data_IF_174143466588
#
_entry.id   IF_174143466588
#
_cell.length_a   1.000
_cell.length_b   1.000
_cell.length_c   1.000
_cell.angle_alpha   90.00
_cell.angle_beta   90.00
_cell.angle_gamma   90.00
#
_symmetry.space_group_name_H-M   'P 1'
#
loop_
_entity.id
_entity.type
_entity.pdbx_description
1 polymer ?
#
# COMPACT_ATOMS: atom_id res chain seq x y z
N UNK A 1 -16.23 25.18 13.40
CA UNK A 1 -17.31 25.25 12.64
C UNK A 1 -17.83 26.04 13.84
N UNK A 2 -19.04 26.66 14.07
CA UNK A 2 -19.24 27.33 15.02
C UNK A 2 -20.12 26.80 16.27
N UNK A 3 -20.56 25.45 16.05
CA UNK A 3 -21.56 24.35 16.92
C UNK A 3 -20.87 23.29 17.08
N UNK A 4 -19.85 22.80 17.06
CA UNK A 4 -19.50 21.29 17.05
C UNK A 4 -17.66 21.43 16.85
N UNK A 5 -17.20 20.52 17.31
CA UNK A 5 -15.60 20.17 17.41
C UNK A 5 -15.23 19.29 16.54
N UNK A 6 -14.59 20.29 15.12
CA UNK A 6 -14.48 19.72 14.18
C UNK A 6 -12.77 19.55 14.18
N UNK A 7 -12.49 18.02 13.48
CA UNK A 7 -11.05 17.85 13.39
C UNK A 7 -10.45 18.58 12.19
N UNK A 8 -9.57 19.30 12.41
CA UNK A 8 -8.52 19.69 11.33
C UNK A 8 -8.51 19.29 9.50
N UNK A 9 -8.44 18.16 9.62
CA UNK A 9 -8.33 17.61 8.63
C UNK A 9 -9.77 17.14 7.92
N UNK A 10 -10.92 17.68 8.34
CA UNK A 10 -11.76 17.04 8.05
C UNK A 10 -12.28 17.84 6.56
N UNK A 11 -12.57 17.38 5.35
CA UNK A 11 -12.81 17.62 4.00
C UNK A 11 -13.94 18.55 4.12
N UNK A 12 -13.27 19.73 3.30
CA UNK A 12 -14.12 20.98 3.55
C UNK A 12 -15.98 20.88 2.88
N UNK A 13 -16.02 19.67 1.92
CA UNK A 13 -17.30 18.63 1.83
C UNK A 13 -18.14 18.76 2.92
N UNK A 14 -17.65 18.38 4.11
CA UNK A 14 -18.35 17.64 5.58
C UNK A 14 -18.36 18.95 6.60
N UNK A 15 -17.81 20.15 6.35
CA UNK A 15 -18.21 21.40 6.80
C UNK A 15 -19.26 21.78 5.85
N UNK A 16 -19.39 22.02 4.98
CA UNK A 16 -20.15 23.06 4.22
C UNK A 16 -21.81 21.62 3.44
N UNK A 17 -22.72 21.51 3.72
CA UNK A 17 -23.48 20.53 3.82
C UNK A 17 -24.37 21.07 2.75
N UNK A 18 -24.11 22.70 2.83
CA UNK A 18 -25.27 23.23 1.37
C UNK A 18 -24.74 23.05 0.12
N UNK A 19 -23.37 22.17 -0.17
CA UNK A 19 -22.52 21.58 -1.07
C UNK A 19 -22.61 20.54 -1.93
N UNK A 20 -23.61 19.63 -0.90
CA UNK A 20 -24.47 18.60 -1.77
C UNK A 20 -25.77 18.92 -2.06
N UNK A 21 -25.90 18.65 -3.92
CA UNK A 21 -26.79 18.90 -4.92
C UNK A 21 -27.83 17.64 -4.78
N UNK A 22 -28.93 17.59 -5.49
CA UNK A 22 -29.10 16.55 -5.10
C UNK A 22 -30.62 16.24 -4.42
N UNK A 23 -30.61 16.69 -3.80
CA UNK A 23 -31.89 16.88 -2.56
C UNK A 23 -32.58 17.82 -2.87
N UNK A 24 -34.28 17.22 -2.14
CA UNK A 24 -35.16 18.40 -2.49
C UNK A 24 -35.78 18.41 -4.08
N UNK A 25 -35.08 17.64 -5.35
CA UNK A 25 -35.41 17.79 -6.18
C UNK A 25 -36.91 18.02 -6.82
N UNK A 26 -37.48 17.51 -6.19
CA UNK A 26 -38.97 17.43 -6.85
C UNK A 26 -39.91 17.47 -5.98
N UNK A 27 -40.97 18.40 -5.84
CA UNK A 27 -42.07 18.28 -5.00
C UNK A 27 -42.93 17.35 -5.71
N UNK A 28 -43.33 15.98 -5.18
CA UNK A 28 -43.82 15.15 -5.88
C UNK A 28 -45.98 15.59 -5.87
N UNK A 29 -46.61 15.13 -6.64
CA UNK A 29 -47.79 15.96 -6.67
C UNK A 29 -48.73 14.83 -5.30
N UNK A 30 -49.22 15.92 -4.03
CA UNK A 30 -49.62 15.29 -3.27
C UNK A 30 -50.63 13.86 -3.31
N UNK A 31 -51.09 13.88 -4.37
CA UNK A 31 -51.82 12.57 -3.95
C UNK A 31 -50.96 11.35 -4.81
N UNK A 32 -49.47 11.34 -5.47
CA UNK A 32 -48.90 10.32 -6.24
C UNK A 32 -47.85 10.73 -5.54
N UNK A 33 -47.70 9.73 -4.19
CA UNK A 33 -46.51 10.03 -3.54
C UNK A 33 -46.36 8.06 -3.50
N UNK A 34 -45.17 7.67 -3.28
CA UNK A 34 -45.04 6.47 -3.27
C UNK A 34 -43.62 6.71 -2.10
N UNK A 35 -43.62 5.48 -1.03
CA UNK A 35 -42.96 5.38 -0.10
C UNK A 35 -41.24 5.51 -0.25
N UNK A 36 -40.79 5.30 -1.30
CA UNK A 36 -39.50 5.47 -2.25
C UNK A 36 -38.72 6.74 -2.66
N UNK A 37 -39.73 7.58 -2.57
CA UNK A 37 -39.73 9.09 -2.71
C UNK A 37 -39.29 9.55 -1.48
N UNK A 38 -39.10 9.34 -0.02
CA UNK A 38 -38.63 9.93 0.76
C UNK A 38 -37.13 9.49 1.04
N UNK A 39 -36.82 8.71 0.32
CA UNK A 39 -35.33 8.41 0.38
C UNK A 39 -34.48 9.76 -0.77
N UNK A 40 -33.87 10.31 -0.14
CA UNK A 40 -32.89 11.78 -0.84
C UNK A 40 -33.78 12.77 -1.02
N UNK A 41 -35.21 12.66 -0.26
CA UNK A 41 -36.36 13.93 0.16
C UNK A 41 -35.65 15.26 0.87
N UNK A 42 -34.75 14.85 1.68
CA UNK A 42 -34.44 15.74 2.60
C UNK A 42 -33.30 16.14 2.23
N UNK A 43 -32.43 17.19 2.60
CA UNK A 43 -30.94 17.99 2.35
C UNK A 43 -30.38 17.37 3.60
N UNK A 44 -28.93 17.19 3.68
CA UNK A 44 -28.02 17.02 5.25
C UNK A 44 -28.24 18.42 5.16
N UNK A 45 -27.90 18.35 7.01
CA UNK A 45 -27.83 19.53 8.03
C UNK A 45 -26.04 19.45 8.18
N UNK A 46 -25.67 20.64 9.22
CA UNK A 46 -24.66 20.34 9.76
C UNK A 46 -24.61 19.49 11.12
N UNK A 47 -25.94 19.11 11.65
CA UNK A 47 -25.69 18.01 12.65
C UNK A 47 -26.27 16.90 11.95
N UNK A 48 -25.87 15.94 10.84
CA UNK A 48 -25.72 14.74 10.72
C UNK A 48 -24.53 14.70 9.79
N UNK A 49 -23.44 15.67 9.63
CA UNK A 49 -22.21 15.67 9.21
C UNK A 49 -21.43 15.12 9.80
N UNK A 50 -20.27 14.70 9.63
CA UNK A 50 -19.19 13.91 10.76
C UNK A 50 -18.13 14.88 10.90
N UNK A 51 -17.46 14.76 12.32
CA UNK A 51 -17.08 15.73 12.78
C UNK A 51 -15.57 15.46 12.71
N UNK A 52 -15.16 14.00 12.04
CA UNK A 52 -13.95 13.46 11.36
C UNK A 52 -14.09 12.65 10.19
N UNK A 53 -12.84 12.27 9.38
CA UNK A 53 -12.97 11.85 8.31
C UNK A 53 -11.85 10.83 8.94
N UNK A 54 -11.91 9.60 8.94
CA UNK A 54 -10.33 8.87 8.46
C UNK A 54 -10.32 8.36 7.25
N UNK A 55 -10.06 8.94 6.77
CA UNK A 55 -9.67 7.70 4.69
C UNK A 55 -8.37 7.19 5.00
N UNK A 56 -7.94 6.04 4.21
CA UNK A 56 -6.87 5.39 4.26
C UNK A 56 -6.77 5.98 2.58
N UNK A 57 -5.14 6.49 2.71
CA UNK A 57 -4.80 7.42 0.95
C UNK A 57 -4.28 5.83 -0.05
N UNK A 58 -5.22 5.55 -0.67
CA UNK A 58 -4.37 4.63 -1.97
C UNK A 58 -3.98 5.07 -3.31
N UNK A 59 -2.81 6.73 -2.64
CA UNK A 59 -2.00 7.28 -4.01
C UNK A 59 -0.91 6.43 -4.05
N UNK A 60 0.11 6.22 -3.27
CA UNK A 60 0.73 4.41 -3.23
C UNK A 60 0.24 3.68 -4.33
N UNK A 61 -0.78 3.08 -3.84
CA UNK A 61 -1.46 1.79 -4.44
C UNK A 61 -1.86 2.19 -5.92
N UNK A 62 -2.54 3.56 -6.50
CA UNK A 62 -2.61 3.43 -7.35
C UNK A 62 -1.94 3.79 -8.54
N UNK A 63 -0.71 4.07 -8.31
CA UNK A 63 0.73 4.60 -8.82
C UNK A 63 1.18 2.87 -9.08
N UNK A 64 1.22 2.39 -8.49
CA UNK A 64 1.75 1.35 -8.46
C UNK A 64 1.03 -0.37 -8.99
N UNK A 65 -0.47 -0.03 -8.83
CA UNK A 65 -1.37 -1.08 -9.09
C UNK A 65 -1.46 -1.62 -10.86
N UNK A 66 -0.93 -0.33 -11.82
CA UNK A 66 -0.94 -0.37 -13.11
C UNK A 66 0.40 -1.58 -13.48
N UNK A 67 1.62 -1.58 -12.41
CA UNK A 67 2.64 -1.88 -13.42
C UNK A 67 2.58 -3.64 -12.68
N UNK A 68 1.38 -4.07 -12.27
CA UNK A 68 1.23 -5.72 -12.40
C UNK A 68 1.91 -6.47 -11.34
N UNK A 69 2.57 -7.63 -11.79
CA UNK A 69 3.27 -8.42 -10.73
C UNK A 69 4.74 -8.45 -11.32
N UNK A 70 5.48 -8.53 -9.89
CA UNK A 70 7.16 -8.16 -10.27
C UNK A 70 6.98 -9.53 -10.81
N UNK A 71 8.32 -9.56 -11.71
CA UNK A 71 8.70 -10.30 -12.49
C UNK A 71 10.86 -10.20 -12.04
N UNK A 72 11.25 -11.08 -11.17
CA UNK A 72 12.83 -11.17 -11.37
C UNK A 72 13.70 -10.96 -12.63
N UNK A 73 14.29 -10.68 -13.20
CA UNK A 73 14.84 -10.92 -14.24
C UNK A 73 16.33 -10.66 -14.51
N UNK A 74 16.57 -10.57 -12.93
CA UNK A 74 18.42 -10.43 -12.52
C UNK A 74 19.22 -11.70 -12.50
N UNK A 75 20.66 -11.46 -12.53
CA UNK A 75 21.53 -12.56 -12.42
C UNK A 75 21.84 -12.94 -11.75
N UNK A 76 22.45 -14.20 -10.38
CA UNK A 76 22.71 -14.46 -9.56
C UNK A 76 24.54 -13.73 -9.35
N UNK A 77 24.98 -12.78 -9.39
CA UNK A 77 25.93 -12.22 -9.09
C UNK A 77 26.85 -12.74 -7.39
N UNK A 78 26.01 -13.42 -6.56
CA UNK A 78 26.41 -13.38 -4.97
C UNK A 78 27.51 -14.47 -5.27
N UNK A 79 29.21 -13.34 -4.95
CA UNK A 79 30.19 -14.02 -4.77
C UNK A 79 30.44 -14.97 -3.27
N UNK A 80 30.93 -16.44 -3.79
CA UNK A 80 30.73 -17.04 -2.59
C UNK A 80 31.65 -16.06 -1.05
N UNK A 81 31.14 -16.41 0.07
CA UNK A 81 32.09 -15.83 0.98
C UNK A 81 32.49 -17.09 1.90
N UNK A 82 33.78 -16.96 2.17
CA UNK A 82 34.33 -17.87 3.59
C UNK A 82 33.87 -17.13 4.81
N UNK A 83 33.47 -18.34 5.56
CA UNK A 83 32.87 -18.30 7.09
C UNK A 83 34.26 -18.12 8.12
N UNK A 84 35.38 -17.79 7.11
CA UNK A 84 36.40 -17.52 8.42
C UNK A 84 37.45 -16.03 7.68
N UNK A 85 37.30 -15.13 8.20
CA UNK A 85 38.09 -13.80 8.10
C UNK A 85 39.43 -13.91 8.26
N UNK A 86 40.40 -13.74 6.98
CA UNK A 86 41.61 -13.62 7.15
C UNK A 86 42.30 -13.46 5.49
N UNK A 87 43.25 -12.77 5.58
CA UNK A 87 43.77 -12.35 4.25
C UNK A 87 44.13 -13.40 3.54
N UNK A 88 44.09 -14.72 3.80
CA UNK A 88 44.40 -15.90 2.85
C UNK A 88 43.31 -16.63 2.45
N UNK A 89 42.03 -16.62 2.96
CA UNK A 89 40.63 -17.23 3.00
C UNK A 89 39.36 -16.60 1.91
N UNK A 90 40.43 -15.61 1.23
CA UNK A 90 39.58 -14.99 -0.14
C UNK A 90 39.08 -16.12 -1.46
N UNK A 91 37.87 -16.68 -1.61
CA UNK A 91 37.24 -17.62 -2.36
C UNK A 91 37.31 -16.74 -3.91
N UNK A 92 38.51 -17.25 -4.81
CA UNK A 92 38.85 -16.68 -6.08
C UNK A 92 38.30 -17.63 -7.09
N UNK A 93 37.48 -17.00 -8.25
CA UNK A 93 37.37 -17.82 -9.48
C UNK A 93 38.16 -19.12 -9.22
N UNK A 94 39.64 -18.96 -9.14
CA UNK A 94 40.97 -19.81 -9.28
C UNK A 94 40.88 -20.97 -8.19
N UNK A 95 40.34 -20.61 -7.12
CA UNK A 95 40.51 -20.87 -5.56
C UNK A 95 39.98 -22.66 -5.89
N UNK A 96 39.42 -23.02 -6.73
CA UNK A 96 38.71 -24.58 -7.04
C UNK A 96 40.28 -25.59 -7.96
N UNK A 97 41.41 -24.60 -7.85
CA UNK A 97 42.40 -25.19 -8.13
C UNK A 97 43.19 -25.25 -7.23
N UNK A 98 43.43 -24.40 -5.76
CA UNK A 98 44.33 -24.43 -5.11
C UNK A 98 43.62 -25.69 -3.74
N UNK A 99 44.00 -26.24 -3.85
CA UNK A 99 43.95 -27.46 -2.90
C UNK A 99 44.55 -27.08 -1.60
N UNK A 100 44.49 -27.94 -0.29
CA UNK A 100 45.11 -27.51 0.87
C UNK A 100 46.57 -28.45 0.81
N UNK A 101 47.64 -28.20 0.86
CA UNK A 101 49.34 -29.01 0.11
C UNK A 101 48.81 -30.57 1.25
N UNK A 102 47.92 -30.40 2.26
CA UNK A 102 47.38 -32.00 2.40
C UNK A 102 46.49 -33.01 1.51
N UNK A 103 45.93 -32.07 0.69
CA UNK A 103 45.28 -32.89 -0.34
C UNK A 103 46.28 -33.48 -1.34
N UNK A 104 46.31 -34.78 -0.78
CA UNK A 104 46.94 -35.46 -2.02
C UNK A 104 46.13 -36.48 -3.30
N UNK A 105 46.23 -35.99 -4.62
CA UNK A 105 45.42 -36.46 -5.71
C UNK A 105 45.42 -37.86 -5.61
N UNK A 106 46.54 -38.33 -5.17
CA UNK A 106 46.66 -39.67 -5.71
C UNK A 106 46.77 -40.78 -4.49
N UNK A 107 45.91 -40.35 -3.07
CA UNK A 107 45.58 -40.79 -2.08
C UNK A 107 44.07 -40.80 -1.98
N UNK A 108 43.03 -41.42 -1.30
CA UNK A 108 41.91 -41.25 -0.99
C UNK A 108 42.23 -40.84 0.22
N UNK A 109 40.87 -39.43 0.14
CA UNK A 109 40.59 -38.36 1.20
C UNK A 109 40.57 -39.50 2.77
N UNK A 110 41.24 -39.23 3.78
CA UNK A 110 40.93 -39.99 4.97
C UNK A 110 40.20 -39.01 5.61
N UNK A 111 39.17 -39.99 6.44
CA UNK A 111 37.85 -38.92 7.37
C UNK A 111 38.74 -38.80 8.29
#
# INVERSE_FOLDING_TARGET
SDFYGVSERLPPRFEHPARFQGYRKKEPHPLYRTSNQSYGSRAPTVHEMPTCYRITSHAFSSTLAPCGMYRDNGLNTHLDKSRVTGAGNFITACDRLNFHPSYNPSRPSFC
#
